data_IF_465003207765
#
_entry.id   IF_465003207765
#
_cell.length_a   1.000
_cell.length_b   1.000
_cell.length_c   1.000
_cell.angle_alpha   90.00
_cell.angle_beta   90.00
_cell.angle_gamma   90.00
#
_symmetry.space_group_name_H-M   'P 1'
#
loop_
_entity.id
_entity.type
_entity.pdbx_description
1 polymer ?
2 non-polymer ?
3 water ?
#
# COMPACT_ATOMS: atom_id res chain seq x y z
N UNK A 1 27.57 3.04 12.97
CA UNK A 1 26.82 3.41 11.74
C UNK A 1 26.56 2.21 10.83
N UNK A 2 26.08 1.11 11.39
CA UNK A 2 25.79 -0.06 10.54
C UNK A 2 24.73 0.38 9.52
N UNK A 3 24.70 -0.28 8.38
CA UNK A 3 23.74 0.09 7.35
C UNK A 3 22.96 -1.11 6.83
N UNK A 4 21.63 -1.06 6.96
CA UNK A 4 20.77 -2.15 6.47
C UNK A 4 20.68 -2.15 4.92
N UNK A 5 20.62 -3.34 4.32
CA UNK A 5 20.53 -3.43 2.86
C UNK A 5 19.10 -3.75 2.41
N UNK A 6 18.14 -3.70 3.32
CA UNK A 6 16.74 -3.97 2.96
C UNK A 6 16.22 -3.03 1.87
N UNK A 7 16.48 -1.73 1.98
CA UNK A 7 15.99 -0.80 0.98
C UNK A 7 16.63 -1.14 -0.36
N UNK A 8 17.92 -1.46 -0.36
CA UNK A 8 18.64 -1.86 -1.59
C UNK A 8 18.00 -3.09 -2.21
N UNK A 9 17.70 -4.09 -1.40
CA UNK A 9 17.07 -5.30 -1.90
C UNK A 9 15.70 -5.00 -2.55
N UNK A 10 14.95 -4.08 -1.95
CA UNK A 10 13.66 -3.74 -2.51
C UNK A 10 13.88 -2.92 -3.79
N UNK A 11 14.91 -2.07 -3.80
CA UNK A 11 15.19 -1.28 -4.98
C UNK A 11 15.46 -2.22 -6.13
N UNK A 12 16.23 -3.27 -5.86
CA UNK A 12 16.59 -4.27 -6.88
C UNK A 12 15.36 -4.93 -7.47
N UNK A 13 14.28 -5.00 -6.71
CA UNK A 13 13.06 -5.60 -7.20
C UNK A 13 12.29 -4.55 -7.98
N UNK A 14 12.75 -3.31 -7.95
CA UNK A 14 12.03 -2.22 -8.60
C UNK A 14 10.81 -1.84 -7.74
N UNK A 15 10.90 -2.03 -6.41
CA UNK A 15 9.78 -1.76 -5.51
C UNK A 15 9.85 -0.47 -4.72
N UNK A 16 10.83 0.39 -5.01
CA UNK A 16 10.91 1.66 -4.30
C UNK A 16 10.75 2.82 -5.27
N UNK A 17 9.64 3.54 -5.22
CA UNK A 17 9.43 4.67 -6.11
C UNK A 17 10.16 5.88 -5.52
N UNK A 18 9.83 6.23 -4.27
CA UNK A 18 10.50 7.33 -3.58
C UNK A 18 10.78 6.92 -2.11
N UNK A 19 11.82 7.46 -1.51
CA UNK A 19 12.13 7.15 -0.15
C UNK A 19 12.74 8.40 0.50
N UNK A 20 12.30 8.73 1.72
CA UNK A 20 12.87 9.87 2.42
C UNK A 20 14.18 9.44 3.11
N UNK A 21 15.22 10.23 2.92
CA UNK A 21 16.52 9.98 3.52
C UNK A 21 16.87 8.52 3.58
N UNK A 22 17.08 7.95 2.41
CA UNK A 22 17.39 6.55 2.35
C UNK A 22 18.60 6.17 3.24
N UNK A 23 19.64 7.01 3.30
CA UNK A 23 20.81 6.69 4.12
C UNK A 23 20.43 6.56 5.60
N UNK A 24 19.73 7.56 6.13
CA UNK A 24 19.33 7.48 7.53
C UNK A 24 18.31 6.34 7.81
N UNK A 25 17.46 6.04 6.84
CA UNK A 25 16.47 4.98 7.01
C UNK A 25 17.21 3.64 7.05
N UNK A 26 18.15 3.44 6.14
CA UNK A 26 18.90 2.20 6.10
C UNK A 26 19.71 1.99 7.39
N UNK A 27 20.20 3.06 7.98
CA UNK A 27 20.95 2.94 9.24
C UNK A 27 19.98 2.59 10.36
N UNK A 28 18.82 3.23 10.36
CA UNK A 28 17.82 2.95 11.39
C UNK A 28 17.42 1.49 11.30
N UNK A 29 17.23 1.00 10.07
CA UNK A 29 16.79 -0.41 9.96
C UNK A 29 17.83 -1.41 10.47
N UNK A 30 19.09 -1.02 10.34
CA UNK A 30 20.15 -1.89 10.78
C UNK A 30 20.26 -1.86 12.31
N UNK A 31 19.72 -0.82 12.98
CA UNK A 31 19.79 -0.73 14.45
C UNK A 31 18.96 -1.80 15.13
N UNK A 32 17.89 -2.25 14.47
CA UNK A 32 17.05 -3.28 15.05
C UNK A 32 15.70 -3.26 14.39
N UNK A 33 14.79 -4.18 14.75
CA UNK A 33 13.44 -4.26 14.18
C UNK A 33 12.66 -2.98 14.50
N UNK A 34 11.92 -2.50 13.51
CA UNK A 34 11.06 -1.32 13.73
C UNK A 34 9.60 -1.70 13.48
N UNK A 35 8.71 -0.82 13.94
CA UNK A 35 7.32 -0.93 13.67
C UNK A 35 7.13 0.01 12.44
N UNK A 36 6.44 -0.48 11.42
CA UNK A 36 6.14 0.31 10.21
C UNK A 36 4.65 0.18 9.93
N UNK A 37 4.11 1.03 9.08
CA UNK A 37 2.70 0.92 8.80
C UNK A 37 2.42 1.03 7.31
N UNK A 38 1.39 0.31 6.86
CA UNK A 38 0.87 0.50 5.51
C UNK A 38 -0.67 0.59 5.73
N UNK A 39 -1.35 1.50 5.04
CA UNK A 39 -2.77 1.60 5.26
C UNK A 39 -3.63 1.43 4.01
N UNK A 40 -4.88 1.04 4.24
CA UNK A 40 -5.85 0.82 3.14
C UNK A 40 -7.19 1.49 3.48
N UNK A 41 -7.78 2.22 2.53
CA UNK A 41 -9.07 2.88 2.77
C UNK A 41 -10.19 1.99 2.26
N UNK A 42 -11.27 1.86 3.04
CA UNK A 42 -12.45 1.04 2.70
C UNK A 42 -13.26 1.76 1.68
N UNK A 43 -12.82 1.66 0.44
CA UNK A 43 -13.49 2.28 -0.70
C UNK A 43 -14.43 1.25 -1.37
N UNK A 44 -14.34 0.03 -0.90
CA UNK A 44 -15.17 -1.09 -1.39
C UNK A 44 -15.18 -2.13 -0.28
N UNK A 45 -15.92 -3.22 -0.43
CA UNK A 45 -15.93 -4.23 0.62
C UNK A 45 -14.74 -5.21 0.42
N UNK A 46 -13.77 -4.84 -0.41
CA UNK A 46 -12.63 -5.70 -0.63
C UNK A 46 -11.51 -4.88 -1.21
N UNK A 47 -10.27 -5.33 -1.02
CA UNK A 47 -9.16 -4.68 -1.69
C UNK A 47 -9.10 -5.37 -3.13
N UNK A 48 -8.32 -4.80 -4.02
CA UNK A 48 -8.15 -5.41 -5.34
C UNK A 48 -6.63 -5.36 -5.70
N UNK A 49 -6.29 -5.72 -6.94
CA UNK A 49 -4.86 -5.77 -7.28
C UNK A 49 -4.09 -4.49 -7.11
N UNK A 50 -4.76 -3.34 -7.14
CA UNK A 50 -4.05 -2.09 -6.98
C UNK A 50 -3.53 -1.96 -5.57
N UNK A 51 -4.05 -2.76 -4.64
CA UNK A 51 -3.55 -2.66 -3.26
C UNK A 51 -2.52 -3.76 -2.97
N UNK A 52 -2.29 -4.69 -3.91
CA UNK A 52 -1.44 -5.81 -3.58
C UNK A 52 0.04 -5.58 -3.38
N UNK A 53 0.66 -4.76 -4.24
CA UNK A 53 2.10 -4.55 -4.09
C UNK A 53 2.42 -3.95 -2.71
N UNK A 54 1.69 -2.89 -2.29
CA UNK A 54 1.99 -2.31 -0.96
C UNK A 54 1.76 -3.31 0.14
N UNK A 55 0.69 -4.10 0.00
CA UNK A 55 0.37 -5.10 1.03
C UNK A 55 1.51 -6.15 1.15
N UNK A 56 1.96 -6.67 0.02
CA UNK A 56 3.02 -7.66 0.04
C UNK A 56 4.30 -7.03 0.52
N UNK A 57 4.46 -5.75 0.24
CA UNK A 57 5.66 -5.04 0.65
C UNK A 57 5.70 -4.96 2.20
N UNK A 58 4.52 -4.82 2.82
CA UNK A 58 4.44 -4.79 4.27
C UNK A 58 4.90 -6.20 4.77
N UNK A 59 4.50 -7.24 4.04
CA UNK A 59 4.89 -8.60 4.40
C UNK A 59 6.42 -8.79 4.19
N UNK A 60 6.99 -8.19 3.14
CA UNK A 60 8.43 -8.31 2.94
C UNK A 60 9.13 -7.68 4.16
N UNK A 61 8.59 -6.59 4.68
CA UNK A 61 9.25 -6.00 5.86
C UNK A 61 9.16 -6.94 7.05
N UNK A 62 7.98 -7.48 7.28
CA UNK A 62 7.84 -8.41 8.39
C UNK A 62 8.82 -9.58 8.23
N UNK A 63 8.95 -10.10 7.00
CA UNK A 63 9.85 -11.22 6.81
C UNK A 63 11.30 -10.82 7.09
N UNK A 64 11.59 -9.55 6.96
CA UNK A 64 12.93 -9.11 7.25
C UNK A 64 13.11 -8.85 8.76
N UNK A 65 12.08 -9.17 9.55
CA UNK A 65 12.17 -9.02 11.01
C UNK A 65 11.51 -7.79 11.63
N UNK A 66 10.86 -6.96 10.81
CA UNK A 66 10.22 -5.76 11.32
C UNK A 66 8.76 -6.03 11.66
N UNK A 67 8.12 -5.08 12.34
CA UNK A 67 6.74 -5.27 12.80
C UNK A 67 5.79 -4.44 11.98
N UNK A 68 4.88 -5.13 11.26
CA UNK A 68 3.92 -4.44 10.41
C UNK A 68 2.62 -4.03 11.11
N UNK A 69 2.20 -2.80 10.89
CA UNK A 69 0.93 -2.33 11.41
C UNK A 69 0.09 -2.18 10.16
N UNK A 70 -1.03 -2.90 10.08
CA UNK A 70 -1.92 -2.82 8.90
C UNK A 70 -3.06 -1.92 9.30
N UNK A 71 -3.05 -0.71 8.79
CA UNK A 71 -4.12 0.23 9.13
C UNK A 71 -5.24 0.20 8.11
N UNK A 72 -6.49 0.19 8.59
CA UNK A 72 -7.66 0.26 7.70
C UNK A 72 -8.34 1.60 8.07
N UNK A 73 -8.61 2.41 7.05
CA UNK A 73 -9.16 3.74 7.28
C UNK A 73 -10.62 3.92 7.57
N UNK A 74 -11.03 3.53 8.78
CA UNK A 74 -12.43 3.66 9.17
C UNK A 74 -12.86 5.11 9.11
N UNK A 75 -11.93 6.02 9.37
CA UNK A 75 -12.33 7.43 9.31
C UNK A 75 -11.94 8.03 7.98
N UNK A 76 -10.73 7.76 7.50
CA UNK A 76 -10.33 8.36 6.22
C UNK A 76 -11.23 7.86 5.05
N UNK A 77 -11.76 6.66 5.16
CA UNK A 77 -12.67 6.16 4.12
C UNK A 77 -14.02 6.88 4.12
N UNK A 78 -14.30 7.68 5.16
CA UNK A 78 -15.52 8.48 5.23
C UNK A 78 -15.26 9.84 4.62
N UNK A 79 -14.02 10.09 4.24
CA UNK A 79 -13.60 11.41 3.71
C UNK A 79 -13.20 11.33 2.24
N UNK A 80 -12.30 10.41 1.90
CA UNK A 80 -11.90 10.24 0.51
C UNK A 80 -10.56 10.88 0.16
N UNK A 81 -9.57 10.05 -0.22
CA UNK A 81 -8.24 10.53 -0.59
C UNK A 81 -8.25 11.06 -2.04
N UNK A 82 -8.05 12.39 -2.22
CA UNK A 82 -8.06 12.99 -3.59
C UNK A 82 -6.74 12.80 -4.34
N UNK A 83 -5.74 12.24 -3.68
CA UNK A 83 -4.40 12.14 -4.29
C UNK A 83 -4.35 11.59 -5.72
N UNK A 84 -3.90 12.46 -6.62
CA UNK A 84 -3.81 12.15 -8.05
C UNK A 84 -5.12 11.58 -8.65
N UNK A 85 -6.26 12.00 -8.10
CA UNK A 85 -7.55 11.54 -8.62
C UNK A 85 -8.14 12.72 -9.39
N UNK A 86 -8.87 12.44 -10.49
CA UNK A 86 -9.43 13.53 -11.30
C UNK A 86 -10.68 14.12 -10.69
N UNK A 87 -11.51 13.29 -10.08
CA UNK A 87 -12.73 13.79 -9.49
C UNK A 87 -13.01 13.30 -8.05
N UNK A 88 -13.86 14.08 -7.40
CA UNK A 88 -14.36 13.90 -6.06
C UNK A 88 -14.73 12.42 -5.86
N UNK A 89 -14.32 11.78 -4.76
CA UNK A 89 -14.72 10.39 -4.55
C UNK A 89 -16.11 10.33 -3.92
N UNK A 90 -16.83 9.25 -4.18
CA UNK A 90 -18.17 9.10 -3.63
C UNK A 90 -18.16 9.04 -2.11
N UNK A 91 -19.08 9.75 -1.46
CA UNK A 91 -19.13 9.65 0.00
C UNK A 91 -20.01 8.47 0.35
N UNK A 92 -19.50 7.53 1.14
CA UNK A 92 -20.31 6.38 1.54
C UNK A 92 -20.91 6.63 2.92
N UNK A 93 -21.95 5.89 3.28
CA UNK A 93 -22.53 6.10 4.58
C UNK A 93 -21.64 5.48 5.67
N UNK A 94 -21.79 5.99 6.89
CA UNK A 94 -21.04 5.46 8.00
C UNK A 94 -21.29 3.96 8.15
N UNK A 95 -22.55 3.50 8.08
CA UNK A 95 -22.86 2.05 8.23
C UNK A 95 -22.15 1.14 7.21
N UNK A 96 -22.12 1.61 5.97
CA UNK A 96 -21.49 0.83 4.93
C UNK A 96 -19.96 0.77 5.13
N UNK A 97 -19.33 1.91 5.42
CA UNK A 97 -17.86 1.90 5.60
C UNK A 97 -17.48 1.02 6.81
N UNK A 98 -18.27 1.10 7.85
CA UNK A 98 -17.95 0.29 9.02
C UNK A 98 -17.95 -1.21 8.62
N UNK A 99 -18.95 -1.63 7.85
CA UNK A 99 -19.01 -3.01 7.42
C UNK A 99 -17.78 -3.29 6.49
N UNK A 100 -17.46 -2.37 5.58
CA UNK A 100 -16.32 -2.61 4.70
C UNK A 100 -15.03 -2.68 5.49
N UNK A 101 -14.90 -1.87 6.53
CA UNK A 101 -13.72 -1.91 7.39
C UNK A 101 -13.49 -3.32 7.92
N UNK A 102 -14.55 -3.91 8.44
CA UNK A 102 -14.41 -5.24 8.95
C UNK A 102 -13.99 -6.26 7.89
N UNK A 103 -14.62 -6.15 6.72
CA UNK A 103 -14.26 -7.02 5.61
C UNK A 103 -12.80 -6.89 5.21
N UNK A 104 -12.32 -5.66 5.03
CA UNK A 104 -10.94 -5.48 4.67
C UNK A 104 -9.96 -5.97 5.74
N UNK A 105 -10.24 -5.67 7.01
CA UNK A 105 -9.36 -6.13 8.10
C UNK A 105 -9.18 -7.67 8.04
N UNK A 106 -10.28 -8.37 7.91
CA UNK A 106 -10.26 -9.81 7.88
C UNK A 106 -9.56 -10.31 6.66
N UNK A 107 -9.70 -9.58 5.54
CA UNK A 107 -9.02 -10.00 4.29
C UNK A 107 -7.50 -9.79 4.35
N UNK A 108 -7.08 -8.72 5.03
CA UNK A 108 -5.65 -8.42 5.17
C UNK A 108 -4.93 -9.36 6.12
N UNK A 109 -5.61 -9.78 7.19
CA UNK A 109 -4.96 -10.60 8.22
C UNK A 109 -4.15 -11.79 7.78
N UNK A 110 -4.72 -12.65 6.93
CA UNK A 110 -3.97 -13.84 6.51
C UNK A 110 -2.67 -13.55 5.82
N UNK A 111 -2.47 -12.32 5.35
CA UNK A 111 -1.22 -12.01 4.65
C UNK A 111 -0.08 -11.73 5.61
N UNK A 112 -0.40 -11.47 6.88
CA UNK A 112 0.64 -11.15 7.83
C UNK A 112 0.67 -12.16 8.99
N UNK A 113 1.77 -12.17 9.73
CA UNK A 113 1.83 -13.10 10.86
C UNK A 113 1.45 -12.33 12.14
N UNK A 114 0.35 -12.71 12.75
CA UNK A 114 -0.15 -12.13 14.00
C UNK A 114 0.23 -13.01 15.20
N UNK A 115 0.96 -14.06 14.92
CA UNK A 115 1.41 -14.87 16.01
C UNK A 115 2.73 -15.53 15.75
N UNK A 116 3.74 -14.73 16.00
CA UNK A 116 5.11 -15.10 15.87
C UNK A 116 5.79 -14.30 16.97
N UNK A 117 7.02 -13.94 16.75
CA UNK A 117 7.68 -13.21 17.81
C UNK A 117 7.23 -11.82 18.18
N UNK A 118 8.24 -11.06 18.50
CA UNK A 118 8.02 -9.71 18.88
C UNK A 118 7.64 -8.93 17.64
N UNK A 119 7.71 -9.55 16.46
CA UNK A 119 7.31 -8.78 15.28
C UNK A 119 5.90 -9.11 14.77
N UNK A 120 5.04 -9.61 15.66
CA UNK A 120 3.66 -9.95 15.31
C UNK A 120 2.98 -8.68 14.80
N UNK A 121 2.13 -8.85 13.80
CA UNK A 121 1.39 -7.75 13.21
C UNK A 121 0.37 -7.13 14.15
N UNK A 122 0.04 -5.87 13.88
CA UNK A 122 -0.95 -5.08 14.63
C UNK A 122 -1.99 -4.49 13.65
N UNK A 123 -3.29 -4.70 13.93
CA UNK A 123 -4.34 -4.14 13.09
C UNK A 123 -4.73 -2.79 13.70
N UNK A 124 -4.86 -1.75 12.87
CA UNK A 124 -5.22 -0.44 13.40
C UNK A 124 -6.38 0.14 12.58
N UNK A 125 -7.14 1.05 13.19
CA UNK A 125 -8.28 1.68 12.55
C UNK A 125 -8.28 3.13 12.98
N UNK A 126 -8.04 4.07 12.06
CA UNK A 126 -8.02 5.49 12.48
C UNK A 126 -9.38 6.05 12.94
N UNK A 127 -10.45 5.25 12.83
CA UNK A 127 -11.75 5.66 13.37
C UNK A 127 -11.58 5.72 14.90
N UNK A 128 -10.62 4.94 15.45
CA UNK A 128 -10.41 4.91 16.92
C UNK A 128 -10.19 6.33 17.43
N UNK A 129 -9.41 7.15 16.71
CA UNK A 129 -9.15 8.51 17.15
C UNK A 129 -9.91 9.62 16.44
N UNK A 130 -10.40 9.40 15.23
CA UNK A 130 -11.15 10.49 14.54
C UNK A 130 -12.66 10.37 14.71
N UNK A 131 -13.09 9.13 14.96
CA UNK A 131 -14.51 8.80 15.10
C UNK A 131 -15.31 9.65 16.06
N UNK A 132 -14.66 10.05 17.14
CA UNK A 132 -15.25 10.88 18.16
C UNK A 132 -14.46 12.19 18.41
N UNK A 133 -13.49 12.54 17.56
CA UNK A 133 -12.72 13.77 17.76
C UNK A 133 -13.59 15.00 17.43
N UNK A 134 -13.60 15.99 18.31
CA UNK A 134 -14.48 17.11 18.01
C UNK A 134 -13.84 18.08 17.00
N UNK A 135 -14.65 18.76 16.20
CA UNK A 135 -14.07 19.62 15.15
C UNK A 135 -13.11 20.74 15.62
N UNK A 136 -13.42 21.36 16.75
CA UNK A 136 -12.57 22.48 17.21
C UNK A 136 -11.20 21.94 17.63
N UNK A 137 -11.19 20.76 18.22
CA UNK A 137 -9.95 20.13 18.59
C UNK A 137 -9.13 19.81 17.33
N UNK A 138 -9.76 19.23 16.33
CA UNK A 138 -9.07 18.94 15.10
C UNK A 138 -8.46 20.22 14.45
N UNK A 139 -9.30 21.24 14.26
CA UNK A 139 -8.86 22.44 13.56
C UNK A 139 -7.71 23.18 14.24
N UNK A 140 -7.80 23.22 15.56
CA UNK A 140 -6.79 23.86 16.41
C UNK A 140 -5.52 22.97 16.65
N UNK A 141 -5.72 21.81 17.28
CA UNK A 141 -4.57 20.95 17.62
C UNK A 141 -3.82 20.29 16.48
N UNK A 142 -4.48 20.10 15.34
CA UNK A 142 -3.83 19.49 14.20
C UNK A 142 -3.71 20.57 13.17
N UNK A 143 -4.84 21.22 12.91
CA UNK A 143 -4.87 22.28 11.90
C UNK A 143 -3.86 23.44 11.97
N UNK A 144 -3.47 23.82 13.18
CA UNK A 144 -2.54 24.96 13.25
C UNK A 144 -1.14 24.65 12.70
N UNK A 145 -0.81 23.37 12.50
CA UNK A 145 0.50 22.93 12.01
C UNK A 145 0.56 22.78 10.49
N UNK A 146 -0.52 23.11 9.81
CA UNK A 146 -0.57 22.96 8.38
C UNK A 146 -0.70 24.30 7.68
N UNK A 147 0.18 24.54 6.74
CA UNK A 147 0.12 25.74 5.98
C UNK A 147 -0.67 25.48 4.71
N UNK A 148 -1.72 26.26 4.46
CA UNK A 148 -2.52 26.06 3.26
C UNK A 148 -1.70 26.33 2.01
N UNK A 149 -0.81 27.32 2.08
CA UNK A 149 0.10 27.62 0.96
C UNK A 149 0.87 26.36 0.55
N UNK A 150 1.35 25.60 1.52
CA UNK A 150 2.07 24.39 1.24
C UNK A 150 1.14 23.30 0.72
N UNK A 151 -0.04 23.20 1.33
CA UNK A 151 -0.99 22.18 0.93
C UNK A 151 -1.39 22.31 -0.54
N UNK A 152 -1.62 23.54 -1.00
CA UNK A 152 -2.06 23.68 -2.38
C UNK A 152 -0.97 23.40 -3.42
N UNK A 153 0.31 23.42 -3.08
CA UNK A 153 1.22 23.02 -4.16
C UNK A 153 1.69 21.58 -4.02
N UNK A 154 0.97 20.80 -3.22
CA UNK A 154 1.28 19.39 -3.08
C UNK A 154 0.93 18.83 -4.50
N UNK A 155 1.83 18.08 -5.12
CA UNK A 155 1.60 17.49 -6.43
C UNK A 155 0.28 16.70 -6.54
N UNK A 156 -0.02 15.92 -5.50
CA UNK A 156 -1.24 15.10 -5.44
C UNK A 156 -2.57 15.85 -5.64
N UNK A 157 -2.64 17.14 -5.35
CA UNK A 157 -3.88 17.89 -5.52
C UNK A 157 -3.77 19.10 -6.39
N UNK A 158 -2.54 19.42 -6.78
CA UNK A 158 -2.26 20.57 -7.62
C UNK A 158 -3.17 20.65 -8.83
N UNK A 159 -3.32 19.54 -9.55
CA UNK A 159 -4.17 19.50 -10.72
C UNK A 159 -5.65 19.83 -10.42
N UNK A 160 -6.14 19.44 -9.25
CA UNK A 160 -7.53 19.72 -8.94
C UNK A 160 -7.77 21.21 -8.72
N UNK A 161 -6.70 21.92 -8.38
CA UNK A 161 -6.77 23.35 -8.13
C UNK A 161 -6.43 24.15 -9.38
N UNK A 162 -5.66 23.58 -10.29
CA UNK A 162 -5.26 24.33 -11.49
C UNK A 162 -6.14 24.15 -12.71
N UNK A 163 -6.55 22.93 -13.02
CA UNK A 163 -7.43 22.72 -14.17
C UNK A 163 -8.78 23.29 -13.79
N UNK A 164 -9.57 23.74 -14.76
CA UNK A 164 -10.88 24.24 -14.40
C UNK A 164 -11.81 23.05 -14.24
N UNK A 165 -11.80 22.18 -15.26
CA UNK A 165 -12.63 20.96 -15.25
C UNK A 165 -12.28 20.02 -14.09
N UNK A 166 -11.79 20.54 -12.95
CA UNK A 166 -11.37 19.65 -11.84
C UNK A 166 -11.33 20.11 -10.37
N UNK A 167 -12.36 20.74 -9.83
CA UNK A 167 -12.26 21.20 -8.44
C UNK A 167 -12.09 20.19 -7.29
N UNK A 168 -11.90 20.72 -6.08
CA UNK A 168 -11.77 19.85 -4.90
C UNK A 168 -12.51 20.43 -3.72
N UNK A 169 -13.32 19.60 -3.07
CA UNK A 169 -14.06 19.99 -1.89
C UNK A 169 -13.12 20.22 -0.69
N UNK A 170 -13.60 20.99 0.29
CA UNK A 170 -12.82 21.21 1.50
C UNK A 170 -12.70 19.81 2.15
N UNK A 171 -13.73 18.96 1.97
CA UNK A 171 -13.71 17.62 2.52
C UNK A 171 -12.43 16.84 2.10
N UNK A 172 -12.18 16.76 0.80
CA UNK A 172 -11.01 16.01 0.37
C UNK A 172 -9.70 16.75 0.57
N UNK A 173 -9.77 18.07 0.58
CA UNK A 173 -8.60 18.88 0.83
C UNK A 173 -8.12 18.65 2.27
N UNK A 174 -9.03 18.33 3.19
CA UNK A 174 -8.63 18.04 4.56
C UNK A 174 -8.03 16.65 4.78
N UNK A 175 -8.19 15.75 3.80
CA UNK A 175 -7.76 14.38 3.97
C UNK A 175 -6.27 14.28 4.38
N UNK A 176 -5.44 15.07 3.73
CA UNK A 176 -4.03 15.08 4.00
C UNK A 176 -3.74 15.29 5.52
N UNK A 177 -4.57 16.08 6.20
CA UNK A 177 -4.35 16.29 7.66
C UNK A 177 -4.67 15.05 8.47
N UNK A 178 -5.71 14.33 8.04
CA UNK A 178 -6.09 13.17 8.74
C UNK A 178 -5.01 12.15 8.60
N UNK A 179 -4.56 11.85 7.37
CA UNK A 179 -3.52 10.84 7.24
C UNK A 179 -2.19 11.35 7.90
N UNK A 180 -1.93 12.64 7.88
CA UNK A 180 -0.70 13.10 8.51
C UNK A 180 -0.77 12.84 10.03
N UNK A 181 -1.92 13.07 10.65
CA UNK A 181 -2.05 12.85 12.07
C UNK A 181 -1.98 11.34 12.38
N UNK A 182 -2.45 10.49 11.45
CA UNK A 182 -2.39 9.06 11.71
C UNK A 182 -0.94 8.64 11.97
N UNK A 183 0.00 9.23 11.21
CA UNK A 183 1.41 8.84 11.34
C UNK A 183 1.92 9.28 12.74
N UNK A 184 1.56 10.48 13.15
CA UNK A 184 1.98 10.98 14.47
C UNK A 184 1.40 10.10 15.59
N UNK A 185 0.13 9.75 15.44
CA UNK A 185 -0.54 8.92 16.45
C UNK A 185 0.06 7.51 16.52
N UNK A 186 0.36 6.92 15.37
CA UNK A 186 0.95 5.58 15.35
C UNK A 186 2.39 5.61 15.90
N UNK A 187 3.07 6.72 15.67
CA UNK A 187 4.42 6.83 16.16
C UNK A 187 4.30 6.93 17.71
N UNK A 188 3.35 7.73 18.17
CA UNK A 188 3.17 7.92 19.62
C UNK A 188 2.79 6.66 20.36
N UNK A 189 1.79 5.92 19.87
CA UNK A 189 1.37 4.73 20.59
C UNK A 189 2.13 3.44 20.28
N UNK A 190 2.54 3.23 19.02
CA UNK A 190 3.27 2.01 18.66
C UNK A 190 4.75 2.16 18.25
N UNK A 191 5.26 3.36 18.33
CA UNK A 191 6.64 3.57 17.94
C UNK A 191 6.84 3.44 16.42
N UNK A 192 5.80 3.66 15.63
CA UNK A 192 5.96 3.54 14.18
C UNK A 192 6.85 4.67 13.70
N UNK A 193 7.89 4.30 12.96
CA UNK A 193 8.85 5.25 12.45
C UNK A 193 9.02 5.14 10.95
N UNK A 194 8.21 4.32 10.28
CA UNK A 194 8.28 4.22 8.82
C UNK A 194 6.87 3.96 8.26
N UNK A 195 6.49 4.75 7.26
CA UNK A 195 5.21 4.57 6.58
C UNK A 195 5.46 4.23 5.14
N UNK A 196 4.85 3.14 4.68
CA UNK A 196 4.96 2.78 3.29
C UNK A 196 3.60 2.92 2.61
N UNK A 197 3.61 3.27 1.33
CA UNK A 197 2.33 3.46 0.68
C UNK A 197 2.40 3.40 -0.84
N UNK A 198 1.23 3.47 -1.48
CA UNK A 198 1.21 3.45 -2.93
C UNK A 198 1.90 4.67 -3.50
N UNK A 199 2.06 4.65 -4.83
CA UNK A 199 2.76 5.68 -5.58
C UNK A 199 2.15 7.07 -5.40
N UNK A 200 0.83 7.14 -5.25
CA UNK A 200 0.18 8.41 -5.11
C UNK A 200 0.17 8.94 -3.68
N UNK A 201 0.87 8.26 -2.76
CA UNK A 201 0.84 8.65 -1.37
C UNK A 201 1.97 9.53 -0.83
N UNK A 202 2.87 9.96 -1.70
CA UNK A 202 4.01 10.75 -1.20
C UNK A 202 3.67 11.96 -0.33
N UNK A 203 2.74 12.78 -0.79
CA UNK A 203 2.36 13.99 -0.06
C UNK A 203 1.68 13.74 1.27
N UNK A 204 0.86 12.68 1.33
CA UNK A 204 0.17 12.30 2.55
C UNK A 204 1.24 11.80 3.53
N UNK A 205 2.16 10.99 3.03
CA UNK A 205 3.21 10.45 3.87
C UNK A 205 4.13 11.54 4.41
N UNK A 206 4.61 12.45 3.56
CA UNK A 206 5.50 13.52 4.03
C UNK A 206 4.81 14.48 5.01
N UNK A 207 3.49 14.62 4.89
CA UNK A 207 2.75 15.49 5.81
C UNK A 207 2.81 14.77 7.17
N UNK A 208 2.77 13.44 7.15
CA UNK A 208 2.85 12.68 8.38
C UNK A 208 4.24 12.80 9.00
N UNK A 209 5.27 12.73 8.19
CA UNK A 209 6.66 12.88 8.70
C UNK A 209 6.83 14.27 9.36
N UNK A 210 6.35 15.29 8.65
CA UNK A 210 6.48 16.65 9.18
C UNK A 210 5.68 16.88 10.46
N UNK A 211 4.44 16.40 10.48
CA UNK A 211 3.62 16.58 11.65
C UNK A 211 4.18 15.75 12.84
N UNK A 212 4.79 14.60 12.55
CA UNK A 212 5.36 13.78 13.64
C UNK A 212 6.53 14.58 14.23
N UNK A 213 7.25 15.25 13.33
CA UNK A 213 8.38 16.03 13.76
C UNK A 213 7.91 17.19 14.61
N UNK A 214 6.89 17.87 14.12
CA UNK A 214 6.33 19.03 14.79
C UNK A 214 5.70 18.69 16.15
N UNK A 215 4.90 17.63 16.18
CA UNK A 215 4.24 17.23 17.40
C UNK A 215 5.06 16.45 18.43
N UNK A 216 5.98 15.59 17.98
CA UNK A 216 6.70 14.74 18.91
C UNK A 216 8.20 14.83 18.80
N UNK A 217 8.70 15.67 17.89
CA UNK A 217 10.15 15.79 17.68
C UNK A 217 10.83 14.45 17.40
N UNK A 218 10.13 13.55 16.69
CA UNK A 218 10.76 12.28 16.35
C UNK A 218 10.94 12.27 14.85
N UNK A 219 12.10 11.81 14.37
CA UNK A 219 12.35 11.72 12.93
C UNK A 219 11.74 10.38 12.46
N UNK A 220 10.80 10.43 11.51
CA UNK A 220 10.22 9.19 10.96
C UNK A 220 10.45 9.24 9.44
N UNK A 221 10.17 8.13 8.77
CA UNK A 221 10.48 7.97 7.34
C UNK A 221 9.29 7.48 6.53
N UNK A 222 9.42 7.61 5.22
CA UNK A 222 8.37 7.18 4.33
C UNK A 222 8.97 6.56 3.08
N UNK A 223 8.21 5.67 2.47
CA UNK A 223 8.65 5.03 1.23
C UNK A 223 7.40 4.70 0.44
N UNK A 224 7.45 4.92 -0.88
CA UNK A 224 6.29 4.56 -1.73
C UNK A 224 6.71 3.50 -2.73
N UNK A 225 5.78 2.61 -3.08
CA UNK A 225 6.09 1.61 -4.09
C UNK A 225 5.59 2.20 -5.41
N UNK A 226 6.12 1.73 -6.54
CA UNK A 226 5.68 2.28 -7.80
C UNK A 226 4.28 1.94 -8.29
N UNK A 227 3.77 2.82 -9.16
CA UNK A 227 2.51 2.62 -9.88
C UNK A 227 2.89 1.44 -10.81
N UNK A 228 2.14 0.34 -10.75
CA UNK A 228 2.47 -0.82 -11.58
C UNK A 228 1.95 -0.55 -12.97
N UNK A 229 2.82 -0.71 -13.93
CA UNK A 229 2.47 -0.43 -15.31
C UNK A 229 2.68 -1.64 -16.21
N UNK A 230 2.02 -1.62 -17.37
CA UNK A 230 2.18 -2.69 -18.33
C UNK A 230 2.91 -2.09 -19.53
N UNK A 231 3.74 -2.89 -20.18
CA UNK A 231 4.47 -2.39 -21.36
C UNK A 231 3.51 -1.85 -22.43
N UNK A 232 2.33 -2.45 -22.59
CA UNK A 232 1.41 -1.96 -23.61
C UNK A 232 0.72 -0.66 -23.20
N UNK A 233 1.12 -0.07 -22.08
CA UNK A 233 0.49 1.17 -21.65
C UNK A 233 -0.92 1.12 -21.04
N UNK A 234 -1.61 -0.01 -21.06
CA UNK A 234 -2.96 -0.03 -20.45
C UNK A 234 -2.87 -0.13 -18.92
N UNK A 235 -4.01 0.08 -18.28
CA UNK A 235 -4.02 0.10 -16.82
C UNK A 235 -3.95 -1.30 -16.18
N UNK A 236 -2.94 -1.49 -15.36
CA UNK A 236 -2.74 -2.76 -14.65
C UNK A 236 -3.91 -3.11 -13.71
N UNK A 237 -4.29 -4.38 -13.70
CA UNK A 237 -5.37 -4.82 -12.84
C UNK A 237 -6.76 -4.36 -13.18
N UNK A 238 -6.92 -3.87 -14.40
CA UNK A 238 -8.17 -3.36 -14.93
C UNK A 238 -8.59 -4.27 -16.08
N UNK A 239 -9.80 -4.79 -16.04
CA UNK A 239 -10.27 -5.64 -17.12
C UNK A 239 -11.62 -5.11 -17.64
N UNK A 240 -12.13 -5.76 -18.68
CA UNK A 240 -13.43 -5.44 -19.25
C UNK A 240 -14.37 -5.57 -18.07
N UNK A 241 -14.20 -6.66 -17.32
CA UNK A 241 -15.03 -6.93 -16.16
C UNK A 241 -14.78 -6.11 -14.89
N UNK A 242 -13.98 -5.06 -14.97
CA UNK A 242 -13.71 -4.24 -13.78
C UNK A 242 -12.40 -4.58 -13.03
N UNK A 243 -12.38 -4.34 -11.73
CA UNK A 243 -11.18 -4.62 -10.93
C UNK A 243 -10.97 -6.11 -10.70
N UNK A 244 -9.75 -6.48 -10.32
CA UNK A 244 -9.49 -7.88 -10.00
C UNK A 244 -9.43 -7.90 -8.47
N UNK A 245 -10.49 -8.41 -7.84
CA UNK A 245 -10.58 -8.38 -6.38
C UNK A 245 -9.82 -9.46 -5.64
N UNK A 246 -9.45 -9.18 -4.39
CA UNK A 246 -8.71 -10.17 -3.60
C UNK A 246 -9.69 -11.10 -2.89
N UNK A 247 -10.97 -10.73 -2.93
CA UNK A 247 -12.06 -11.49 -2.31
C UNK A 247 -12.51 -12.60 -3.32
N UNK A 248 -12.36 -13.89 -2.94
CA UNK A 248 -12.73 -15.05 -3.77
C UNK A 248 -14.21 -15.05 -4.18
N UNK A 249 -15.06 -14.37 -3.40
CA UNK A 249 -16.48 -14.31 -3.73
C UNK A 249 -16.74 -13.26 -4.77
N UNK A 250 -15.79 -12.34 -4.95
CA UNK A 250 -15.96 -11.29 -5.95
C UNK A 250 -15.19 -11.65 -7.20
N UNK A 251 -14.02 -12.20 -7.01
CA UNK A 251 -13.19 -12.65 -8.17
C UNK A 251 -12.71 -14.03 -7.76
N UNK A 252 -13.22 -15.04 -8.44
CA UNK A 252 -12.87 -16.42 -8.09
C UNK A 252 -11.40 -16.74 -8.24
N UNK A 253 -10.90 -17.64 -7.39
CA UNK A 253 -9.48 -18.01 -7.48
C UNK A 253 -9.19 -18.51 -8.91
N UNK A 254 -10.18 -19.12 -9.56
CA UNK A 254 -9.98 -19.61 -10.93
C UNK A 254 -9.67 -18.43 -11.89
N UNK A 255 -10.51 -17.43 -11.84
CA UNK A 255 -10.41 -16.23 -12.62
C UNK A 255 -9.16 -15.43 -12.23
N UNK A 256 -8.82 -15.45 -10.96
CA UNK A 256 -7.59 -14.74 -10.48
C UNK A 256 -6.36 -15.39 -11.14
N UNK A 257 -6.36 -16.72 -11.12
CA UNK A 257 -5.29 -17.50 -11.70
C UNK A 257 -5.19 -17.22 -13.23
N UNK A 258 -6.33 -17.15 -13.90
CA UNK A 258 -6.37 -16.88 -15.35
C UNK A 258 -5.79 -15.47 -15.63
N UNK A 259 -6.07 -14.52 -14.76
CA UNK A 259 -5.55 -13.16 -14.97
C UNK A 259 -4.01 -13.13 -15.01
N UNK A 260 -3.38 -13.93 -14.17
CA UNK A 260 -1.93 -13.99 -14.12
C UNK A 260 -1.36 -14.81 -15.28
N UNK A 261 -2.07 -15.85 -15.68
CA UNK A 261 -1.61 -16.62 -16.86
C UNK A 261 -1.58 -15.70 -18.08
N UNK A 262 -2.55 -14.79 -18.13
CA UNK A 262 -2.66 -13.89 -19.24
C UNK A 262 -1.58 -12.78 -19.25
N UNK A 263 -0.60 -12.83 -18.36
CA UNK A 263 0.42 -11.76 -18.35
C UNK A 263 1.31 -11.70 -19.59
N UNK A 264 1.56 -10.50 -20.09
CA UNK A 264 2.41 -10.35 -21.30
C UNK A 264 3.87 -10.72 -21.00
N UNK A 265 4.55 -11.24 -22.01
CA UNK A 265 5.95 -11.62 -21.85
C UNK A 265 6.79 -10.44 -21.39
N UNK A 266 6.43 -9.25 -21.88
CA UNK A 266 7.20 -8.06 -21.54
C UNK A 266 7.02 -7.69 -20.06
N UNK A 267 5.91 -8.10 -19.45
CA UNK A 267 5.67 -7.75 -18.04
C UNK A 267 5.93 -8.82 -16.97
N UNK A 268 5.90 -10.06 -17.39
CA UNK A 268 5.97 -11.17 -16.49
C UNK A 268 7.15 -11.27 -15.54
N UNK A 269 8.35 -10.95 -16.00
CA UNK A 269 9.54 -11.05 -15.14
C UNK A 269 9.54 -9.94 -14.09
N UNK A 270 9.11 -8.73 -14.49
CA UNK A 270 8.99 -7.58 -13.60
C UNK A 270 7.90 -7.93 -12.57
N UNK A 271 6.84 -8.57 -13.04
CA UNK A 271 5.73 -8.90 -12.16
C UNK A 271 6.12 -9.99 -11.15
N UNK A 272 7.01 -10.90 -11.55
CA UNK A 272 7.49 -11.91 -10.58
C UNK A 272 8.21 -11.13 -9.42
N UNK A 273 8.98 -10.13 -9.76
CA UNK A 273 9.65 -9.32 -8.72
C UNK A 273 8.69 -8.53 -7.79
N UNK A 274 7.64 -7.94 -8.37
CA UNK A 274 6.69 -7.17 -7.58
C UNK A 274 5.75 -8.02 -6.78
N UNK A 275 5.32 -9.14 -7.36
CA UNK A 275 4.28 -9.93 -6.72
C UNK A 275 4.63 -11.24 -6.01
N UNK A 276 5.90 -11.63 -5.99
CA UNK A 276 6.24 -12.91 -5.38
C UNK A 276 7.43 -12.78 -4.49
N UNK A 277 7.69 -13.89 -3.82
CA UNK A 277 8.82 -13.96 -2.93
C UNK A 277 9.97 -14.77 -3.48
N UNK A 278 9.96 -15.02 -4.78
CA UNK A 278 11.05 -15.74 -5.39
C UNK A 278 12.19 -14.78 -5.34
N UNK A 279 13.39 -15.31 -5.16
CA UNK A 279 14.60 -14.49 -5.07
C UNK A 279 14.91 -13.84 -6.42
N UNK A 280 15.68 -12.77 -6.42
CA UNK A 280 16.03 -12.13 -7.67
C UNK A 280 16.83 -13.11 -8.52
N UNK A 281 17.66 -13.90 -7.84
CA UNK A 281 18.50 -14.90 -8.50
C UNK A 281 17.63 -15.88 -9.29
N UNK A 282 16.61 -16.40 -8.63
CA UNK A 282 15.76 -17.35 -9.28
C UNK A 282 14.94 -16.74 -10.42
N UNK A 283 14.51 -15.49 -10.28
CA UNK A 283 13.72 -14.89 -11.33
C UNK A 283 14.59 -14.64 -12.54
N UNK A 284 15.83 -14.21 -12.33
CA UNK A 284 16.72 -14.00 -13.47
C UNK A 284 17.03 -15.32 -14.15
N UNK A 285 17.23 -16.38 -13.38
CA UNK A 285 17.52 -17.66 -14.01
C UNK A 285 16.30 -18.11 -14.83
N UNK A 286 15.10 -17.84 -14.30
CA UNK A 286 13.90 -18.23 -15.00
C UNK A 286 13.76 -17.46 -16.30
N UNK A 287 14.14 -16.18 -16.28
CA UNK A 287 14.05 -15.40 -17.52
C UNK A 287 15.03 -15.92 -18.56
N UNK A 288 16.25 -16.23 -18.09
CA UNK A 288 17.29 -16.74 -18.98
C UNK A 288 16.78 -18.07 -19.58
N UNK A 289 16.25 -18.93 -18.71
CA UNK A 289 15.69 -20.23 -19.14
C UNK A 289 14.63 -20.13 -20.23
N UNK A 290 13.68 -19.20 -20.08
CA UNK A 290 12.63 -19.01 -21.10
C UNK A 290 13.26 -18.46 -22.39
N UNK A 291 14.30 -17.64 -22.24
CA UNK A 291 14.99 -17.04 -23.39
C UNK A 291 15.64 -18.13 -24.30
N UNK A 292 16.13 -19.20 -23.69
CA UNK A 292 16.78 -20.29 -24.41
C UNK A 292 16.06 -21.62 -24.57
N UNK A 293 14.81 -21.71 -24.14
CA UNK A 293 14.17 -23.02 -24.20
C UNK A 293 13.52 -23.46 -25.51
N UNK A 294 12.98 -22.52 -26.27
CA UNK A 294 12.26 -22.92 -27.47
C UNK A 294 10.91 -23.43 -27.03
N UNK A 295 10.56 -23.17 -25.77
CA UNK A 295 9.26 -23.62 -25.28
C UNK A 295 8.38 -22.43 -24.89
N UNK A 296 7.12 -22.67 -24.62
CA UNK A 296 6.31 -21.56 -24.13
C UNK A 296 7.06 -21.11 -22.85
N UNK A 297 6.96 -19.82 -22.52
CA UNK A 297 7.62 -19.28 -21.30
C UNK A 297 6.96 -19.94 -20.11
N UNK A 298 7.75 -20.37 -19.12
CA UNK A 298 7.22 -20.97 -17.90
C UNK A 298 6.84 -19.84 -16.92
N UNK A 299 7.36 -18.66 -17.15
CA UNK A 299 7.10 -17.57 -16.22
C UNK A 299 5.64 -17.25 -15.87
N UNK A 300 4.75 -17.21 -16.86
CA UNK A 300 3.36 -16.90 -16.55
C UNK A 300 2.76 -17.95 -15.59
N UNK A 301 3.09 -19.22 -15.84
CA UNK A 301 2.57 -20.30 -15.02
C UNK A 301 3.15 -20.15 -13.60
N UNK A 302 4.45 -19.88 -13.49
CA UNK A 302 5.04 -19.69 -12.18
C UNK A 302 4.39 -18.49 -11.41
N UNK A 303 4.27 -17.36 -12.09
CA UNK A 303 3.63 -16.17 -11.52
C UNK A 303 2.21 -16.48 -11.06
N UNK A 304 1.42 -17.13 -11.92
CA UNK A 304 0.06 -17.45 -11.59
C UNK A 304 0.02 -18.33 -10.37
N UNK A 305 0.86 -19.35 -10.33
CA UNK A 305 0.85 -20.22 -9.17
C UNK A 305 1.22 -19.51 -7.83
N UNK A 306 2.26 -18.72 -7.90
CA UNK A 306 2.76 -18.05 -6.73
C UNK A 306 1.81 -17.01 -6.15
N UNK A 307 1.26 -16.15 -7.01
CA UNK A 307 0.39 -15.11 -6.48
C UNK A 307 -0.95 -15.71 -6.06
N UNK A 308 -1.42 -16.70 -6.81
CA UNK A 308 -2.70 -17.30 -6.45
C UNK A 308 -2.57 -17.95 -5.07
N UNK A 309 -1.45 -18.60 -4.82
CA UNK A 309 -1.27 -19.22 -3.50
C UNK A 309 -1.19 -18.11 -2.40
N UNK A 310 -0.39 -17.07 -2.65
CA UNK A 310 -0.24 -15.97 -1.70
C UNK A 310 -1.57 -15.38 -1.29
N UNK A 311 -2.43 -15.15 -2.29
CA UNK A 311 -3.72 -14.54 -2.08
C UNK A 311 -4.87 -15.48 -1.63
N UNK A 312 -4.91 -16.68 -2.19
CA UNK A 312 -6.02 -17.58 -1.87
C UNK A 312 -5.61 -18.90 -1.26
N UNK A 313 -4.32 -19.02 -0.95
CA UNK A 313 -3.78 -20.22 -0.32
C UNK A 313 -3.81 -21.45 -1.20
N UNK A 314 -3.36 -22.57 -0.66
CA UNK A 314 -3.38 -23.85 -1.38
C UNK A 314 -4.79 -24.22 -1.86
N UNK A 315 -5.82 -23.88 -1.10
CA UNK A 315 -7.19 -24.22 -1.52
C UNK A 315 -7.59 -23.47 -2.79
N UNK A 316 -7.21 -22.20 -2.86
CA UNK A 316 -7.53 -21.40 -4.03
C UNK A 316 -6.77 -21.93 -5.23
N UNK A 317 -5.50 -22.27 -5.03
CA UNK A 317 -4.71 -22.80 -6.13
C UNK A 317 -5.37 -24.07 -6.67
N UNK A 318 -5.79 -24.95 -5.76
CA UNK A 318 -6.44 -26.15 -6.26
C UNK A 318 -7.73 -25.82 -6.98
N UNK A 319 -8.53 -24.87 -6.47
CA UNK A 319 -9.78 -24.49 -7.15
C UNK A 319 -9.49 -23.86 -8.49
N UNK A 320 -8.28 -23.35 -8.68
CA UNK A 320 -7.94 -22.72 -9.97
C UNK A 320 -7.80 -23.79 -11.08
N UNK A 321 -7.78 -25.09 -10.72
CA UNK A 321 -7.63 -26.14 -11.72
C UNK A 321 -8.91 -26.99 -11.86
N UNK A 322 -10.04 -26.44 -11.43
CA UNK A 322 -11.28 -27.20 -11.59
C UNK A 322 -12.47 -26.30 -11.93
#
# INVERSE_FOLDING_TARGET
MASSNLIKQLQERGLVAQVTDEEALAERLAQGPIALVCGFDPTADSLHLGHLVPLLCLKRFQQAGHKPVALVGGATGLIGDPSFKAAERKLNTEETVQEWVDKIRKQVAPFLDFDCGENSAIAANNYDWFGNMNVLTFLRDIGKHFSVNQMINKEAVKQRLNREDQGISFTEFSYNLLQGYDFACLNKQYGVVLCIGGSDQWGNITSGIDLTRRLHQNQVFGLTVPLITKADGTKFGKTEGGAVWLDPKKTSPYKFYQFWINTADADVYRFLKFFTFMSIEEINALEEEDKNSGKAPRAQYVLAEQVTRLVHGEEGLQAAKR
#
